data_IF_796155872330
#
_entry.id   IF_796155872330
#
_cell.length_a   1.000
_cell.length_b   1.000
_cell.length_c   1.000
_cell.angle_alpha   90.00
_cell.angle_beta   90.00
_cell.angle_gamma   90.00
#
_symmetry.space_group_name_H-M   'P 1'
#
loop_
_entity.id
_entity.type
_entity.pdbx_description
1 polymer ?
#
# COMPACT_ATOMS: atom_id res chain seq x y z
N UNK A 1 22.56 2.10 -5.76
CA UNK A 1 21.84 1.98 -4.83
C UNK A 1 20.96 0.73 -6.04
N UNK A 2 20.97 -0.24 -6.59
CA UNK A 2 20.39 -1.30 -7.64
C UNK A 2 19.49 -1.79 -6.37
N UNK A 3 18.02 -1.54 -6.84
CA UNK A 3 16.51 -2.40 -5.97
C UNK A 3 17.02 -3.76 -6.47
N UNK A 4 17.17 -4.75 -5.24
CA UNK A 4 16.84 -6.43 -5.18
C UNK A 4 15.49 -6.46 -5.39
N UNK A 5 15.23 -6.73 -6.52
CA UNK A 5 13.87 -8.01 -6.64
C UNK A 5 12.33 -7.34 -5.73
N UNK A 6 11.60 -6.38 -6.87
CA UNK A 6 10.40 -6.53 -6.63
C UNK A 6 9.75 -6.31 -8.18
N UNK A 7 10.53 -7.16 -9.31
CA UNK A 7 9.99 -7.51 -10.49
C UNK A 7 9.13 -8.39 -10.18
N UNK A 8 7.90 -8.63 -9.40
CA UNK A 8 6.63 -9.01 -9.87
C UNK A 8 5.75 -8.85 -10.88
N UNK A 9 6.12 -8.70 -12.16
CA UNK A 9 4.97 -8.79 -13.26
C UNK A 9 3.11 -7.90 -12.37
N UNK A 10 3.30 -9.17 -11.74
CA UNK A 10 1.73 -8.76 -10.89
C UNK A 10 1.42 -7.19 -10.59
N UNK A 11 2.71 -6.77 -10.09
CA UNK A 11 2.76 -5.80 -8.79
C UNK A 11 3.05 -4.49 -9.72
N UNK A 12 2.45 -2.84 -9.56
CA UNK A 12 2.80 -1.87 -10.29
C UNK A 12 2.44 -1.16 -8.89
N UNK A 13 3.73 -0.04 -9.13
CA UNK A 13 3.90 1.18 -7.73
C UNK A 13 4.05 2.19 -8.52
N UNK A 14 2.94 3.26 -7.95
CA UNK A 14 2.56 4.69 -8.72
C UNK A 14 3.15 5.60 -7.54
N UNK A 15 3.69 6.29 -7.70
CA UNK A 15 3.98 7.49 -6.80
C UNK A 15 3.32 8.92 -7.02
N UNK A 16 2.94 9.40 -6.38
CA UNK A 16 2.31 11.11 -6.55
C UNK A 16 2.77 11.82 -5.60
N UNK A 17 3.65 12.64 -6.29
CA UNK A 17 4.79 13.00 -4.85
C UNK A 17 3.89 14.80 -4.53
N UNK A 18 3.03 15.13 -5.62
CA UNK A 18 2.29 16.38 -5.21
C UNK A 18 1.42 16.09 -4.27
N UNK A 19 0.28 15.24 -4.42
CA UNK A 19 -0.77 14.55 -3.04
C UNK A 19 -0.40 13.91 -2.10
N UNK A 20 1.43 13.18 -2.05
CA UNK A 20 2.06 12.70 -0.97
C UNK A 20 1.01 11.01 -0.77
N UNK A 21 0.95 11.06 -2.46
CA UNK A 21 0.08 9.44 -2.39
C UNK A 21 0.78 8.54 -2.89
N UNK A 22 1.00 6.98 -2.58
CA UNK A 22 1.84 6.15 -3.25
C UNK A 22 0.55 5.14 -3.64
N UNK A 23 -0.02 4.45 -4.61
CA UNK A 23 -0.58 3.72 -4.67
C UNK A 23 -0.06 2.10 -5.16
N UNK A 24 -0.34 0.85 -4.28
CA UNK A 24 0.30 0.02 -5.19
C UNK A 24 -0.36 -1.34 -5.42
N UNK A 25 -0.91 -0.99 -6.84
CA UNK A 25 -1.75 -2.46 -7.27
C UNK A 25 -1.16 -3.94 -7.42
N UNK A 26 -1.51 -4.26 -6.90
CA UNK A 26 -1.16 -5.83 -6.92
C UNK A 26 -2.29 -6.81 -7.79
N UNK A 27 -1.93 -7.72 -8.81
CA UNK A 27 -3.51 -8.11 -9.30
C UNK A 27 -2.73 -9.19 -9.97
N UNK A 28 -3.13 -10.81 -9.20
CA UNK A 28 -2.43 -11.95 -10.01
C UNK A 28 -4.41 -12.68 -9.96
N UNK A 29 -4.08 -13.31 -11.26
CA UNK A 29 -5.22 -14.65 -11.89
C UNK A 29 -6.31 -13.90 -11.34
N UNK A 30 -7.56 -14.12 -10.42
CA UNK A 30 -8.55 -13.64 -10.07
C UNK A 30 -8.46 -12.39 -9.09
N UNK A 31 -7.89 -12.34 -8.67
CA UNK A 31 -7.41 -11.62 -7.18
C UNK A 31 -6.39 -10.49 -7.52
N UNK A 32 -6.89 -9.12 -7.27
CA UNK A 32 -6.74 -7.92 -7.33
C UNK A 32 -6.54 -7.30 -5.74
N UNK A 33 -5.65 -6.04 -5.42
CA UNK A 33 -5.66 -5.69 -4.86
C UNK A 33 -5.03 -4.02 -4.77
N UNK A 34 -5.87 -3.34 -4.62
CA UNK A 34 -5.24 -1.55 -4.78
C UNK A 34 -4.80 -1.16 -3.39
N UNK A 35 -3.41 -0.72 -2.70
CA UNK A 35 -3.01 -0.52 -1.70
C UNK A 35 -2.54 1.28 -2.22
N UNK A 36 -2.82 1.87 -1.22
CA UNK A 36 -2.96 3.67 -0.50
C UNK A 36 -2.61 3.91 0.18
N UNK A 37 -0.89 4.09 0.27
CA UNK A 37 -0.33 5.05 1.64
C UNK A 37 -0.66 6.12 1.16
N UNK A 38 -1.29 6.82 2.10
CA UNK A 38 -1.07 8.62 2.44
C UNK A 38 -0.47 9.53 2.94
N UNK A 39 0.72 9.96 2.99
CA UNK A 39 1.60 10.41 4.04
C UNK A 39 0.55 11.89 3.97
N UNK A 40 0.60 12.68 5.75
CA UNK A 40 -0.18 13.52 5.55
C UNK A 40 0.90 14.71 5.80
N UNK A 41 0.60 15.74 4.51
CA UNK A 41 1.10 17.28 4.72
C UNK A 41 1.82 17.88 6.39
N UNK A 42 1.73 17.38 7.13
CA UNK A 42 1.94 17.74 8.48
C UNK A 42 2.64 16.64 8.92
N UNK A 43 3.13 15.58 8.32
CA UNK A 43 4.19 14.26 8.29
C UNK A 43 5.09 14.83 9.54
N UNK A 44 5.81 14.44 10.71
CA UNK A 44 5.48 13.54 11.33
C UNK A 44 3.98 14.23 12.73
N UNK A 45 3.82 15.01 12.64
CA UNK A 45 2.67 15.41 13.71
C UNK A 45 1.20 14.33 13.35
N UNK A 46 0.99 13.99 12.52
CA UNK A 46 0.01 13.43 11.89
C UNK A 46 1.00 11.85 11.27
N UNK A 47 0.14 10.62 11.65
CA UNK A 47 0.37 9.27 11.24
C UNK A 47 0.09 9.01 10.05
N UNK A 48 0.75 8.45 8.75
CA UNK A 48 0.83 8.44 7.55
C UNK A 48 -0.85 7.29 7.51
N UNK A 49 -1.66 7.46 6.61
CA UNK A 49 -2.67 6.38 6.32
C UNK A 49 -2.22 5.72 5.72
N UNK A 50 -2.88 4.37 5.72
CA UNK A 50 -2.79 3.30 5.20
C UNK A 50 -4.02 2.69 4.07
N UNK A 51 -4.43 3.12 3.49
CA UNK A 51 -5.98 1.90 3.14
C UNK A 51 -5.71 1.07 1.85
N UNK A 52 -7.20 0.58 1.59
CA UNK A 52 -7.14 -0.39 0.36
C UNK A 52 -8.41 0.56 -0.37
N UNK A 53 -8.25 0.38 -1.94
CA UNK A 53 -9.10 1.23 -1.95
C UNK A 53 -10.17 0.13 -3.49
N UNK A 54 -8.88 -1.00 -3.44
CA UNK A 54 -9.66 -2.06 -4.45
C UNK A 54 -9.32 -3.56 -3.68
N UNK A 55 -10.36 -3.84 -3.61
CA UNK A 55 -9.74 -5.76 -3.03
C UNK A 55 -10.95 -6.41 -3.91
N UNK A 56 -10.65 -7.55 -4.32
CA UNK A 56 -10.91 -8.24 -5.04
C UNK A 56 -10.34 -9.83 -4.98
N UNK A 57 -11.45 -11.01 -4.77
CA UNK A 57 -10.95 -12.22 -4.31
C UNK A 57 -10.03 -12.42 -2.91
N UNK A 58 -10.22 -11.12 -2.21
CA UNK A 58 -9.63 -11.11 -1.22
C UNK A 58 -10.44 -11.36 0.11
N UNK A 59 -10.48 -12.20 1.26
CA UNK A 59 -11.42 -12.17 2.50
C UNK A 59 -11.24 -10.70 3.70
N UNK A 60 -12.35 -10.16 4.08
CA UNK A 60 -12.05 -9.11 4.64
C UNK A 60 -11.32 -8.99 6.04
N UNK A 61 -11.23 -10.18 6.68
CA UNK A 61 -10.37 -10.60 7.59
C UNK A 61 -8.74 -10.74 7.38
N UNK A 62 -8.74 -11.16 6.18
CA UNK A 62 -7.44 -10.99 5.85
C UNK A 62 -6.79 -9.76 5.31
N UNK A 63 -7.73 -9.25 4.55
CA UNK A 63 -7.85 -8.00 4.43
C UNK A 63 -6.83 -6.87 5.61
N UNK A 64 -7.94 -7.05 6.60
CA UNK A 64 -7.74 -6.28 7.78
C UNK A 64 -6.41 -6.68 8.46
N UNK A 65 -6.07 -8.03 9.07
CA UNK A 65 -5.03 -8.13 9.23
C UNK A 65 -3.51 -7.43 8.25
N UNK A 66 -3.36 -8.03 7.05
CA UNK A 66 -2.76 -7.11 6.32
C UNK A 66 -2.62 -5.30 6.35
N UNK A 67 -3.95 -4.61 6.62
CA UNK A 67 -3.63 -3.42 6.45
C UNK A 67 -3.27 -3.45 7.97
N UNK A 68 -3.22 -3.67 9.25
CA UNK A 68 -2.84 -3.71 10.42
C UNK A 68 -1.63 -3.81 10.21
N UNK A 69 -0.70 -5.20 9.81
CA UNK A 69 0.39 -5.01 9.82
C UNK A 69 1.19 -4.42 8.92
N UNK A 70 0.63 -3.71 8.05
CA UNK A 70 1.34 -2.70 7.88
C UNK A 70 1.31 -1.27 7.83
N UNK A 71 0.14 -0.89 8.30
CA UNK A 71 0.09 0.24 9.34
C UNK A 71 1.10 0.40 10.54
N UNK A 72 1.31 -1.17 11.22
CA UNK A 72 1.94 -1.01 12.06
C UNK A 72 3.46 -0.95 11.66
N UNK A 73 4.03 -1.30 10.78
CA UNK A 73 5.34 -1.14 9.84
C UNK A 73 5.38 0.16 9.50
N UNK A 74 4.61 0.92 8.64
CA UNK A 74 5.27 2.15 8.43
C UNK A 74 5.08 3.21 9.68
N UNK A 75 4.48 3.03 10.40
CA UNK A 75 4.49 4.16 11.99
C UNK A 75 5.96 3.78 12.45
N UNK A 76 6.76 2.41 12.64
CA UNK A 76 7.68 2.23 12.91
C UNK A 76 9.04 2.06 12.16
N UNK A 77 9.10 2.78 11.09
CA UNK A 77 10.37 3.25 10.39
C UNK A 77 10.94 4.10 10.83
#
# INVERSE_FOLDING_TARGET
IKGAGIADENLSISVNKLAYEITATYKKEETSMDLVIQLPSCYPLRPVDVGCSRNLGISETKQRKWLMSLTAFVRNQ
#
